data_IF_500863649716
#
_entry.id   IF_500863649716
#
_cell.length_a   1.000
_cell.length_b   1.000
_cell.length_c   1.000
_cell.angle_alpha   90.00
_cell.angle_beta   90.00
_cell.angle_gamma   90.00
#
_symmetry.space_group_name_H-M   'P 1'
#
loop_
_entity.id
_entity.type
_entity.pdbx_description
1 polymer ?
#
# COMPACT_ATOMS: atom_id res chain seq x y z
N UNK A 1 4.21 1.03 22.51
CA UNK A 1 3.93 -0.22 22.05
C UNK A 1 3.69 0.38 20.14
N UNK A 2 4.85 -0.39 19.46
CA UNK A 2 4.57 -0.44 17.93
C UNK A 2 3.01 -1.28 17.53
N UNK A 3 1.95 -1.07 17.12
CA UNK A 3 1.25 -1.44 16.47
C UNK A 3 1.29 -2.35 15.58
N UNK A 4 1.06 -3.90 15.51
CA UNK A 4 1.33 -4.82 14.55
C UNK A 4 0.42 -4.89 12.96
N UNK A 5 1.63 -4.86 12.46
CA UNK A 5 0.95 -5.07 10.82
C UNK A 5 -0.22 -4.98 10.57
N UNK A 6 -1.39 -6.25 11.38
CA UNK A 6 -2.62 -6.18 11.01
C UNK A 6 -3.57 -4.63 11.90
N UNK A 7 -2.88 -4.58 12.92
CA UNK A 7 -3.39 -3.48 13.72
C UNK A 7 -3.37 -1.74 13.02
N UNK A 8 -2.35 -2.15 11.98
CA UNK A 8 -1.74 -0.81 10.92
C UNK A 8 -2.49 -0.77 9.99
N UNK A 9 -3.36 -1.97 9.72
CA UNK A 9 -4.33 -1.92 7.89
C UNK A 9 -5.31 -0.95 7.95
N UNK A 10 -4.80 0.26 6.82
CA UNK A 10 -5.48 1.05 6.27
C UNK A 10 -6.22 0.75 5.06
N UNK A 11 -7.96 0.78 5.66
CA UNK A 11 -9.16 -0.20 4.83
C UNK A 11 -9.23 1.00 3.47
N UNK A 12 -8.72 2.46 4.08
CA UNK A 12 -9.22 3.00 2.94
C UNK A 12 -9.06 3.68 1.88
N UNK A 13 -7.59 2.60 1.22
CA UNK A 13 -6.93 2.04 0.17
C UNK A 13 -7.01 0.52 0.34
N UNK A 14 -7.80 -0.03 -1.02
CA UNK A 14 -7.66 -1.59 -1.65
C UNK A 14 -7.21 -1.35 -2.94
N UNK A 15 -6.66 -2.27 -2.88
CA UNK A 15 -5.42 -2.98 -3.99
C UNK A 15 -6.32 -4.13 -4.56
N UNK A 16 -7.02 -4.47 -5.47
CA UNK A 16 -7.86 -5.88 -6.08
C UNK A 16 -6.23 -6.41 -6.82
N UNK A 17 -5.89 -7.82 -6.30
CA UNK A 17 -5.15 -8.46 -6.89
C UNK A 17 -5.44 -9.41 -8.24
N UNK A 18 -4.61 -9.53 -9.24
CA UNK A 18 -5.29 -10.53 -10.37
C UNK A 18 -6.05 -11.40 -9.98
N UNK A 19 -5.67 -12.12 -8.49
CA UNK A 19 -6.18 -13.47 -8.00
C UNK A 19 -7.53 -13.28 -7.42
N UNK A 20 -8.04 -12.13 -7.58
CA UNK A 20 -9.41 -11.59 -6.52
C UNK A 20 -9.13 -11.44 -5.08
N UNK A 21 -7.77 -10.86 -4.49
CA UNK A 21 -7.20 -11.09 -3.16
C UNK A 21 -7.09 -9.56 -3.04
N UNK A 22 -8.14 -9.03 -1.70
CA UNK A 22 -8.33 -7.34 -1.51
C UNK A 22 -6.91 -7.36 -0.74
N UNK A 23 -6.07 -6.34 -1.04
CA UNK A 23 -4.31 -5.66 -0.27
C UNK A 23 -5.27 -4.48 0.39
N UNK A 24 -4.66 -4.53 1.44
CA UNK A 24 -4.58 -3.08 2.03
C UNK A 24 -3.16 -2.66 2.31
N UNK A 25 -3.05 -1.29 2.42
CA UNK A 25 -1.90 -1.00 2.87
C UNK A 25 -1.40 -1.32 4.50
N UNK A 26 -0.54 -1.02 5.13
CA UNK A 26 -0.16 -1.15 6.51
C UNK A 26 0.71 -0.11 6.57
N UNK A 27 1.13 0.06 7.75
CA UNK A 27 2.00 0.69 8.72
C UNK A 27 3.35 -0.33 8.87
N UNK A 28 4.55 -0.11 8.89
CA UNK A 28 5.90 -1.27 9.59
C UNK A 28 7.04 -0.18 10.26
N UNK A 29 7.57 -1.15 10.95
CA UNK A 29 8.68 -0.50 11.29
C UNK A 29 9.85 -0.53 11.03
N UNK A 30 10.56 0.13 10.23
CA UNK A 30 12.34 -0.12 9.91
C UNK A 30 13.42 -0.19 11.14
N UNK A 31 13.19 -1.27 11.45
CA UNK A 31 14.07 -2.05 12.52
C UNK A 31 15.80 -1.05 12.19
N UNK A 32 16.48 -0.64 11.56
CA UNK A 32 17.36 0.24 11.54
C UNK A 32 17.66 1.51 12.21
N UNK A 33 16.28 2.43 11.97
CA UNK A 33 16.23 3.50 12.19
C UNK A 33 15.11 3.84 13.09
N UNK A 34 14.51 2.95 13.17
CA UNK A 34 13.43 3.41 14.26
C UNK A 34 11.94 3.68 13.45
N UNK A 35 12.20 3.86 12.58
CA UNK A 35 10.83 4.48 11.48
C UNK A 35 9.70 3.94 11.63
N UNK A 36 8.88 4.43 12.05
CA UNK A 36 7.19 3.60 11.62
C UNK A 36 6.66 4.33 11.03
N UNK A 37 5.61 3.90 9.23
CA UNK A 37 4.98 4.44 8.44
C UNK A 37 4.64 3.40 7.39
N UNK A 38 3.74 3.78 6.47
CA UNK A 38 3.74 3.23 5.10
C UNK A 38 4.58 3.20 4.28
N UNK A 39 5.36 2.24 3.49
CA UNK A 39 6.51 1.87 3.20
C UNK A 39 6.36 1.85 1.58
N UNK A 40 6.58 3.30 1.27
CA UNK A 40 6.65 2.86 -0.35
C UNK A 40 8.58 3.25 -0.89
N UNK A 41 8.75 2.34 -1.93
CA UNK A 41 10.05 2.37 -2.63
C UNK A 41 9.74 2.83 -3.86
N UNK A 42 10.59 3.46 -4.59
CA UNK A 42 11.18 3.85 -5.99
C UNK A 42 10.96 2.95 -6.58
N UNK A 43 10.49 2.63 -8.13
CA UNK A 43 10.81 1.53 -8.94
C UNK A 43 11.96 1.24 -9.51
N UNK A 44 12.32 0.10 -9.03
CA UNK A 44 13.86 -0.87 -9.17
C UNK A 44 14.50 -0.72 -8.23
N UNK A 45 14.21 0.20 -7.23
CA UNK A 45 14.91 0.20 -5.54
C UNK A 45 14.17 -1.10 -4.98
N UNK A 46 14.61 -1.49 -3.86
CA UNK A 46 14.30 -2.37 -2.76
C UNK A 46 14.67 -1.70 -1.32
N UNK A 47 13.36 -2.07 -0.79
CA UNK A 47 13.53 -1.65 0.92
C UNK A 47 14.44 -1.99 1.56
N UNK A 48 15.22 -3.07 1.27
CA UNK A 48 15.98 -3.72 1.98
C UNK A 48 17.58 -3.34 2.21
N UNK A 49 17.33 -2.41 1.04
CA UNK A 49 18.84 -1.49 0.64
C UNK A 49 18.73 -0.31 1.31
N UNK A 50 17.57 0.05 2.24
CA UNK A 50 17.55 1.31 2.55
C UNK A 50 16.68 3.00 1.69
N UNK A 51 15.94 1.73 0.84
CA UNK A 51 15.97 2.98 -0.35
C UNK A 51 13.74 2.99 -0.10
N UNK A 52 13.84 2.56 0.89
CA UNK A 52 12.41 3.05 1.06
C UNK A 52 12.10 3.90 2.11
N UNK A 53 10.91 4.91 1.60
CA UNK A 53 10.19 6.24 2.33
C UNK A 53 9.34 5.61 3.35
N UNK A 54 9.10 6.27 4.43
CA UNK A 54 8.20 5.81 5.90
C UNK A 54 7.25 6.97 5.72
N UNK A 55 6.26 6.81 5.01
CA UNK A 55 5.26 8.05 5.11
C UNK A 55 4.20 7.92 6.35
N UNK A 56 3.73 8.74 6.95
CA UNK A 56 2.63 8.83 8.15
C UNK A 56 1.43 8.53 7.85
N UNK A 57 0.69 9.18 6.23
CA UNK A 57 -0.54 9.07 6.01
C UNK A 57 -0.90 8.67 4.59
N UNK A 58 -1.97 7.87 4.16
CA UNK A 58 -2.51 7.80 2.85
C UNK A 58 -2.23 8.84 2.00
N UNK A 59 -2.66 9.98 2.12
CA UNK A 59 -2.73 11.79 1.51
C UNK A 59 -1.23 11.75 0.92
N UNK A 60 -0.24 11.29 2.16
CA UNK A 60 1.41 11.43 1.47
C UNK A 60 2.01 10.12 0.35
N UNK A 61 1.10 8.86 0.64
CA UNK A 61 1.49 7.81 -0.31
C UNK A 61 0.69 8.29 -1.68
N UNK A 62 -0.06 8.43 -1.64
CA UNK A 62 -1.11 8.70 -2.71
C UNK A 62 -0.41 8.97 -3.93
N UNK A 63 0.30 10.47 -4.24
CA UNK A 63 1.12 10.80 -5.00
C UNK A 63 2.34 10.44 -5.46
N UNK A 64 3.14 9.35 -4.49
CA UNK A 64 4.32 8.50 -4.90
C UNK A 64 3.68 7.16 -5.63
N UNK A 65 2.03 6.39 -5.03
CA UNK A 65 2.12 5.24 -5.36
C UNK A 65 1.18 5.48 -6.52
N UNK A 66 0.44 6.09 -7.27
CA UNK A 66 -0.51 6.50 -8.27
C UNK A 66 0.65 7.23 -9.50
N UNK A 67 1.12 8.01 -9.21
CA UNK A 67 1.90 9.33 -9.95
C UNK A 67 3.25 8.87 -10.49
N UNK A 68 4.00 8.60 -9.43
CA UNK A 68 5.36 7.95 -9.51
C UNK A 68 6.03 6.87 -9.86
N UNK A 69 4.51 5.89 -9.70
CA UNK A 69 4.92 4.51 -9.99
C UNK A 69 5.48 3.70 -8.89
N UNK A 70 5.55 4.14 -7.43
CA UNK A 70 6.22 3.38 -6.41
C UNK A 70 5.54 2.24 -5.97
N UNK A 71 6.22 1.71 -5.19
CA UNK A 71 5.82 0.02 -4.58
C UNK A 71 5.28 0.51 -3.73
N UNK A 72 3.85 0.13 -3.04
CA UNK A 72 3.85 0.44 -1.69
C UNK A 72 3.50 -1.58 -0.84
N UNK A 73 4.41 -1.14 0.57
CA UNK A 73 3.45 -2.26 0.82
C UNK A 73 2.16 -2.90 1.46
N UNK A 74 1.69 -3.62 1.00
CA UNK A 74 0.39 -4.09 1.20
C UNK A 74 0.15 -5.68 1.82
N UNK A 75 -1.34 -5.87 2.41
CA UNK A 75 -1.91 -7.17 2.62
C UNK A 75 -3.01 -7.42 2.96
N UNK A 76 -3.02 -8.71 2.73
CA UNK A 76 -4.57 -9.14 3.58
C UNK A 76 -5.32 -8.90 4.86
N UNK A 77 -6.10 -8.57 4.97
CA UNK A 77 -6.78 -8.52 6.17
C UNK A 77 -7.23 -9.78 6.62
N UNK A 78 -6.37 -10.78 7.15
CA UNK A 78 -6.58 -12.22 7.09
C UNK A 78 -6.28 -12.35 8.49
N UNK A 79 -6.25 -13.56 9.27
CA UNK A 79 -5.67 -13.68 10.67
C UNK A 79 -4.35 -13.79 10.72
N UNK A 80 -3.59 -13.16 11.58
CA UNK A 80 -1.60 -13.11 11.40
C UNK A 80 -1.34 -14.31 11.12
N UNK A 81 -1.69 -15.50 10.99
CA UNK A 81 -1.36 -17.32 10.61
C UNK A 81 -1.85 -17.65 9.59
N UNK A 82 -2.88 -17.60 8.92
CA UNK A 82 -3.66 -18.26 8.05
C UNK A 82 -2.83 -18.50 6.88
N UNK A 83 -3.13 -19.90 6.43
CA UNK A 83 -2.32 -19.74 5.24
C UNK A 83 -3.76 -19.45 4.18
N UNK A 84 -2.61 -18.93 3.08
CA UNK A 84 -3.02 -17.92 2.18
C UNK A 84 -3.12 -16.27 2.55
N UNK A 85 -2.18 -16.16 3.44
CA UNK A 85 -1.97 -14.56 3.50
C UNK A 85 -0.99 -13.83 2.62
N UNK A 86 -1.32 -13.54 1.84
CA UNK A 86 -0.41 -12.17 0.93
C UNK A 86 0.22 -11.14 1.62
N UNK A 87 1.37 -10.87 1.60
CA UNK A 87 2.34 -9.85 2.03
C UNK A 87 3.38 -9.38 0.92
N UNK A 88 3.57 -7.91 0.62
CA UNK A 88 3.98 -7.76 -0.40
C UNK A 88 4.37 -6.43 -0.96
N UNK A 89 5.19 -6.01 -1.26
CA UNK A 89 5.24 -4.72 -1.95
C UNK A 89 5.05 -4.88 -3.61
N UNK A 90 3.91 -3.86 -3.74
CA UNK A 90 2.63 -3.82 -5.33
C UNK A 90 2.95 -2.40 -5.83
N UNK A 91 2.70 -2.45 -6.99
CA UNK A 91 2.83 -1.27 -7.91
C UNK A 91 1.51 -1.01 -8.55
N UNK A 92 0.92 0.32 -8.94
CA UNK A 92 -0.39 -0.22 -9.54
C UNK A 92 -0.04 -0.16 -10.98
N UNK A 93 1.55 0.32 -11.60
CA UNK A 93 1.53 0.00 -13.38
C UNK A 93 2.39 -1.88 -13.25
N UNK A 94 2.00 -2.20 -12.47
CA UNK A 94 2.44 -3.71 -12.68
C UNK A 94 1.62 -4.85 -12.83
N UNK A 95 1.66 -6.07 -12.99
CA UNK A 95 0.65 -7.20 -13.48
C UNK A 95 -0.33 -7.56 -12.35
N UNK A 96 0.29 -7.10 -10.96
CA UNK A 96 -0.30 -7.94 -10.32
C UNK A 96 -1.72 -7.09 -9.80
N UNK A 97 -1.28 -5.76 -9.65
CA UNK A 97 -2.91 -4.82 -9.31
C UNK A 97 -3.98 -4.68 -10.92
N UNK A 98 -4.82 -5.01 -10.71
CA UNK A 98 -5.64 -4.83 -11.72
C UNK A 98 -7.06 -4.14 -11.78
N UNK A 99 -7.85 -3.68 -10.37
CA UNK A 99 -7.90 -2.62 -9.68
C UNK A 99 -7.85 -1.74 -8.22
N UNK A 100 -8.54 -1.25 -8.37
CA UNK A 100 -8.76 -0.26 -6.70
C UNK A 100 -9.14 0.30 -6.30
N UNK A 101 -9.79 0.39 -5.35
CA UNK A 101 -11.20 0.88 -4.60
C UNK A 101 -10.27 1.81 -3.68
N UNK A 102 -11.43 3.07 -3.19
CA UNK A 102 -10.64 4.14 -2.58
C UNK A 102 -11.65 5.02 -1.72
N UNK A 103 -11.42 5.04 -0.22
CA UNK A 103 -12.62 5.94 0.24
C UNK A 103 -12.93 7.54 -0.31
N UNK A 104 -14.18 8.05 0.00
CA UNK A 104 -14.53 8.69 -0.62
C UNK A 104 -13.60 10.27 -0.20
N UNK A 105 -13.19 10.52 1.06
CA UNK A 105 -12.28 11.47 1.28
C UNK A 105 -10.72 11.31 0.86
N UNK A 106 -10.79 10.07 -0.04
CA UNK A 106 -9.23 10.43 -0.40
C UNK A 106 -9.27 10.55 -2.06
N UNK A 107 -10.70 10.25 -2.28
CA UNK A 107 -10.85 10.00 -4.04
C UNK A 107 -10.30 11.22 -4.67
N UNK A 108 -10.40 12.60 -4.36
CA UNK A 108 -9.76 13.73 -4.72
C UNK A 108 -8.24 13.91 -5.00
N UNK A 109 -7.27 13.18 -4.35
CA UNK A 109 -6.04 12.50 -4.44
C UNK A 109 -5.78 11.56 -5.90
N UNK A 110 -6.77 11.26 -6.57
CA UNK A 110 -6.82 10.17 -7.29
C UNK A 110 -7.35 10.72 -8.76
N UNK A 111 -8.28 11.82 -8.92
CA UNK A 111 -9.02 12.32 -9.49
C UNK A 111 -8.50 12.80 -11.04
N UNK A 112 -6.78 12.90 -11.27
CA UNK A 112 -6.33 12.86 -12.35
C UNK A 112 -5.30 12.17 -12.61
N UNK A 113 -5.34 11.11 -11.60
CA UNK A 113 -4.29 9.81 -11.97
C UNK A 113 -4.96 9.56 -13.26
N UNK A 114 -3.87 8.59 -14.18
CA UNK A 114 -3.70 7.32 -15.20
C UNK A 114 -4.62 6.59 -14.96
N UNK A 115 -4.80 5.96 -13.77
CA UNK A 115 -5.13 5.15 -13.22
C UNK A 115 -6.81 4.88 -12.49
N UNK A 116 -7.53 5.17 -12.69
CA UNK A 116 -8.61 5.81 -12.21
C UNK A 116 -9.87 4.35 -11.30
N UNK A 117 -10.13 4.77 -10.22
CA UNK A 117 -10.55 3.79 -9.13
C UNK A 117 -11.70 3.47 -9.65
N UNK A 118 -11.85 1.73 -9.10
CA UNK A 118 -12.85 1.20 -9.97
C UNK A 118 -14.28 1.22 -9.13
N UNK A 119 -14.30 1.39 -7.58
CA UNK A 119 -15.30 2.12 -6.72
C UNK A 119 -14.46 3.13 -5.70
N UNK A 120 -15.42 4.09 -5.67
CA UNK A 120 -15.27 5.14 -4.32
C UNK A 120 -16.43 4.56 -3.71
N UNK A 121 -15.80 4.37 -2.26
CA UNK A 121 -16.98 4.11 -1.21
C UNK A 121 -16.90 5.11 0.59
#
# INVERSE_FOLDING_TARGET
MIASRKESIDKRLVLIHHTGDRLYPFKKCFRQTGSFGYVVTPKGRRERNGDGLYLQSLEEVIPYFFYKGYSLAATTDTRPTSAGERIGAFTITGTAIVAYEIAEELSHLVATAPFQPRYVF
#
